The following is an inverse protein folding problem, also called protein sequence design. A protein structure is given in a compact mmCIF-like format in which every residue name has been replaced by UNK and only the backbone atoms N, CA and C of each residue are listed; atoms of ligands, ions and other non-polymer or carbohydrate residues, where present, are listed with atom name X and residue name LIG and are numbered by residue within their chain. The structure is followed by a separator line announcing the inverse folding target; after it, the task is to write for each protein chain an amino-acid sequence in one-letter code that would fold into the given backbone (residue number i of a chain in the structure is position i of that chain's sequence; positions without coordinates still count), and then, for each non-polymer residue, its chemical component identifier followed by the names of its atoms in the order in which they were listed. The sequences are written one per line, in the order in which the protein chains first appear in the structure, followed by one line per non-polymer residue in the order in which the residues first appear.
data_IF_109811524324
#
_entry.id   IF_109811524324
#
_cell.length_a   1.000
_cell.length_b   1.000
_cell.length_c   1.000
_cell.angle_alpha   90.00
_cell.angle_beta   90.00
_cell.angle_gamma   90.00
#
_symmetry.space_group_name_H-M   'P 1'
#
loop_
_entity.id
_entity.type
_entity.pdbx_description
1 polymer ?
#
# COMPACT_ATOMS: atom_id res chain seq x y z
N UNK A 1 -8.11 -2.37 17.03
CA UNK A 1 -9.19 -1.83 16.07
C UNK A 1 -10.26 -0.60 17.12
N UNK A 2 -10.94 -1.23 18.20
CA UNK A 2 -11.93 -0.66 19.03
C UNK A 2 -10.95 0.93 19.54
N UNK A 3 -9.74 0.84 19.78
CA UNK A 3 -8.92 1.65 20.38
C UNK A 3 -9.10 3.12 19.87
N UNK A 4 -8.90 2.61 18.47
CA UNK A 4 -8.91 3.87 17.46
C UNK A 4 -9.83 4.55 17.12
N UNK A 5 -10.67 3.45 17.13
CA UNK A 5 -12.24 4.21 16.69
C UNK A 5 -12.75 4.76 17.61
N UNK A 6 -12.23 4.91 18.99
CA UNK A 6 -12.70 6.07 20.00
C UNK A 6 -11.90 7.40 20.03
N UNK A 7 -10.72 7.04 19.23
CA UNK A 7 -9.92 8.85 19.14
C UNK A 7 -11.35 9.63 18.18
N UNK A 8 -11.20 10.93 19.09
CA UNK A 8 -11.97 12.11 18.22
C UNK A 8 -11.17 12.76 17.33
N UNK A 9 -11.79 12.31 15.60
CA UNK A 9 -11.70 12.80 14.26
C UNK A 9 -12.18 13.92 14.03
N UNK A 10 -11.77 14.87 13.64
CA UNK A 10 -12.32 15.98 13.06
C UNK A 10 -12.35 15.96 11.42
N UNK A 11 -13.47 16.01 10.71
CA UNK A 11 -13.27 15.70 9.22
C UNK A 11 -12.83 16.83 8.59
N UNK A 12 -11.75 16.79 7.80
CA UNK A 12 -11.52 17.95 7.03
C UNK A 12 -11.18 17.55 5.81
N UNK A 13 -11.96 18.19 4.50
CA UNK A 13 -11.90 18.09 3.39
C UNK A 13 -10.44 18.64 2.59
N UNK A 14 -9.37 17.75 2.79
CA UNK A 14 -8.29 17.83 2.29
C UNK A 14 -7.81 17.34 1.14
N UNK A 15 -6.77 18.04 0.17
CA UNK A 15 -6.41 17.15 -1.23
C UNK A 15 -5.75 16.29 -1.04
N UNK A 16 -5.83 14.79 -1.36
CA UNK A 16 -5.15 13.74 -1.10
C UNK A 16 -4.11 13.71 -2.02
N UNK A 17 -2.92 13.49 -1.34
CA UNK A 17 -1.68 13.45 -2.75
C UNK A 17 -1.06 12.19 -2.41
N UNK A 18 -0.87 11.41 -3.21
CA UNK A 18 -0.39 9.83 -3.05
C UNK A 18 1.47 10.12 -3.53
N UNK A 19 2.29 9.74 -2.09
CA UNK A 19 3.41 9.58 -2.52
C UNK A 19 3.71 8.40 -3.20
N UNK A 20 4.51 8.62 -4.53
CA UNK A 20 5.05 7.17 -4.96
C UNK A 20 6.56 7.57 -5.20
N UNK A 21 7.08 6.19 -6.00
CA UNK A 21 9.10 6.18 -6.11
C UNK A 21 9.09 4.90 -5.42
N UNK A 22 10.56 5.12 -5.11
CA UNK A 22 11.60 4.07 -4.90
C UNK A 22 11.12 3.94 -3.20
N UNK A 23 11.29 2.64 -2.73
CA UNK A 23 10.91 2.11 -1.09
C UNK A 23 11.51 3.14 -0.20
N UNK A 24 12.99 2.96 -0.40
CA UNK A 24 13.87 3.87 0.47
C UNK A 24 13.47 5.56 0.66
N UNK A 25 13.12 6.00 -0.47
CA UNK A 25 12.81 7.64 -0.83
C UNK A 25 11.39 7.46 -0.06
N UNK A 26 10.54 6.43 -0.40
CA UNK A 26 9.34 7.02 -0.53
C UNK A 26 9.13 7.09 1.60
N UNK A 27 9.84 6.31 2.16
CA UNK A 27 9.20 5.58 3.35
C UNK A 27 10.65 6.65 4.58
N UNK A 28 11.87 6.89 3.64
CA UNK A 28 13.06 7.12 4.86
C UNK A 28 12.49 8.90 4.76
N UNK A 29 12.31 9.66 5.44
CA UNK A 29 12.31 11.08 5.77
C UNK A 29 13.72 11.92 5.36
N UNK A 30 14.91 11.19 5.62
CA UNK A 30 15.64 11.80 5.38
C UNK A 30 15.85 12.11 3.79
N UNK A 31 15.77 11.01 3.00
CA UNK A 31 15.66 10.69 1.80
C UNK A 31 14.57 11.44 0.65
N UNK A 32 13.36 11.92 1.12
CA UNK A 32 12.54 12.33 0.89
C UNK A 32 12.30 14.03 1.25
N UNK A 33 13.57 14.42 2.07
CA UNK A 33 13.15 15.91 2.62
C UNK A 33 11.79 16.25 3.74
N UNK A 34 11.60 14.95 4.41
CA UNK A 34 10.16 15.11 5.22
C UNK A 34 8.92 15.43 4.21
N UNK A 35 8.69 14.75 3.23
CA UNK A 35 7.85 15.12 2.27
C UNK A 35 6.23 15.08 3.03
N UNK A 36 6.11 14.48 3.68
CA UNK A 36 4.71 13.74 4.70
C UNK A 36 5.00 14.98 5.44
N UNK A 37 5.42 15.25 6.13
CA UNK A 37 5.37 16.62 6.99
C UNK A 37 5.21 18.12 6.52
N UNK A 38 5.54 18.23 4.99
CA UNK A 38 5.56 19.23 4.21
C UNK A 38 4.56 19.40 3.39
N UNK A 39 3.70 18.23 3.12
CA UNK A 39 2.26 17.65 2.51
C UNK A 39 1.18 18.63 3.55
N UNK A 40 1.70 17.79 5.13
CA UNK A 40 0.73 18.44 6.35
C UNK A 40 0.39 20.09 6.66
N UNK A 41 1.29 20.44 6.34
CA UNK A 41 1.63 22.02 6.42
C UNK A 41 1.02 22.74 5.43
N UNK A 42 0.94 22.38 4.30
CA UNK A 42 0.26 22.90 2.86
C UNK A 42 -0.99 22.43 2.78
N UNK A 43 -1.47 21.81 4.43
CA UNK A 43 -2.90 21.04 4.66
C UNK A 43 -3.91 20.36 2.97
N UNK A 44 -2.68 19.46 2.78
CA UNK A 44 -2.93 18.25 2.12
C UNK A 44 -3.01 17.32 2.97
N UNK A 45 -3.32 16.07 2.53
CA UNK A 45 -3.50 14.67 2.61
C UNK A 45 -2.29 13.75 2.26
N UNK A 46 -1.30 13.20 2.89
CA UNK A 46 -0.05 12.55 2.47
C UNK A 46 -1.03 10.76 2.06
N UNK A 47 -0.57 10.34 1.70
CA UNK A 47 -1.26 9.03 0.94
C UNK A 47 0.28 8.37 0.36
N UNK A 48 0.62 7.17 1.75
CA UNK A 48 1.63 6.53 1.12
C UNK A 48 1.20 5.28 1.02
N UNK A 49 1.77 4.30 0.03
CA UNK A 49 1.08 3.07 -0.51
C UNK A 49 1.57 1.86 0.58
N UNK A 50 0.82 1.26 0.70
CA UNK A 50 2.04 0.08 1.99
C UNK A 50 2.65 -0.62 1.58
N UNK A 51 3.51 -0.92 2.49
CA UNK A 51 4.60 -2.24 1.75
C UNK A 51 4.73 -3.12 1.21
N UNK A 52 3.21 -3.81 1.73
CA UNK A 52 2.96 -5.11 1.34
C UNK A 52 2.17 -4.69 -0.27
N UNK A 53 1.69 -3.60 -0.87
CA UNK A 53 1.20 -3.26 -2.20
C UNK A 53 2.35 -3.05 -3.29
N UNK A 54 3.91 -2.68 -2.47
CA UNK A 54 5.16 -2.82 -2.88
C UNK A 54 5.56 -4.38 -3.61
N UNK A 55 5.28 -5.22 -3.04
CA UNK A 55 5.41 -6.76 -2.63
C UNK A 55 4.71 -7.75 -4.00
N UNK A 56 3.67 -6.89 -3.56
CA UNK A 56 2.81 -7.66 -4.58
C UNK A 56 3.06 -7.01 -6.27
N UNK A 57 3.45 -5.53 -6.41
CA UNK A 57 3.82 -5.08 -7.63
C UNK A 57 5.04 -5.68 -8.35
N UNK A 58 6.31 -5.88 -7.41
CA UNK A 58 7.28 -6.64 -7.47
C UNK A 58 6.64 -8.09 -7.99
N UNK A 59 5.82 -8.80 -7.31
CA UNK A 59 5.55 -10.51 -8.11
C UNK A 59 4.75 -10.32 -8.98
N UNK A 60 4.13 -9.00 -9.65
CA UNK A 60 2.93 -9.23 -10.61
C UNK A 60 4.25 -9.13 -11.56
N UNK A 61 5.33 -7.90 -11.44
CA UNK A 61 6.35 -7.98 -12.80
C UNK A 61 7.07 -8.94 -13.13
N UNK A 62 7.47 -9.84 -11.79
CA UNK A 62 7.95 -11.11 -12.18
C UNK A 62 7.34 -12.27 -13.16
N UNK A 63 5.87 -12.09 -13.07
CA UNK A 63 4.91 -12.84 -13.69
C UNK A 63 4.81 -12.22 -15.34
N UNK A 64 4.94 -10.64 -15.47
CA UNK A 64 4.71 -10.26 -16.71
C UNK A 64 6.40 -10.61 -17.40
N UNK A 65 7.06 -10.42 -17.07
CA UNK A 65 8.68 -10.91 -17.40
C UNK A 65 9.02 -12.11 -17.75
N UNK A 66 8.00 -12.91 -16.90
CA UNK A 66 8.01 -14.50 -17.74
C UNK A 66 6.98 -14.77 -18.73
N UNK A 67 6.25 -14.31 -18.83
CA UNK A 67 5.09 -14.18 -19.88
C UNK A 67 5.56 -13.52 -21.24
N UNK A 68 6.68 -12.62 -20.93
CA UNK A 68 7.23 -11.92 -22.42
C UNK A 68 8.33 -12.52 -22.66
N UNK A 69 9.25 -13.11 -21.89
CA UNK A 69 10.72 -13.41 -22.19
C UNK A 69 10.94 -15.03 -21.84
N UNK A 70 9.75 -15.53 -21.40
CA UNK A 70 9.66 -17.08 -20.70
C UNK A 70 10.75 -17.30 -19.66
N UNK A 71 11.13 -18.50 -19.34
CA UNK A 71 12.30 -18.84 -18.44
C UNK A 71 11.79 -20.16 -17.78
N UNK A 72 12.42 -20.53 -16.68
CA UNK A 72 11.61 -21.81 -15.86
C UNK A 72 10.78 -21.13 -15.31
N UNK A 73 9.66 -22.30 -15.61
CA UNK A 73 8.33 -22.72 -15.02
C UNK A 73 8.37 -22.29 -13.52
N UNK A 74 8.83 -22.88 -12.62
CA UNK A 74 8.80 -23.03 -11.26
C UNK A 74 8.61 -21.63 -10.41
N UNK A 75 9.54 -20.65 -11.32
CA UNK A 75 9.52 -19.37 -10.74
C UNK A 75 8.01 -18.38 -10.61
N UNK A 76 7.21 -18.30 -11.96
CA UNK A 76 5.80 -17.68 -12.11
C UNK A 76 4.93 -18.93 -10.91
N UNK A 77 5.19 -20.06 -10.79
CA UNK A 77 4.07 -20.66 -10.01
C UNK A 77 4.17 -20.56 -8.16
N UNK A 78 5.57 -20.63 -7.83
CA UNK A 78 5.53 -20.22 -6.33
C UNK A 78 5.49 -18.65 -6.28
N UNK A 79 5.17 -17.59 -7.44
CA UNK A 79 5.15 -16.17 -7.23
C UNK A 79 3.63 -16.05 -7.00
N UNK A 80 2.74 -16.67 -8.01
CA UNK A 80 1.45 -17.08 -7.92
C UNK A 80 0.91 -17.73 -6.69
N UNK A 81 1.26 -18.71 -6.26
CA UNK A 81 1.22 -18.86 -4.88
C UNK A 81 1.34 -17.97 -3.72
N UNK A 82 2.66 -17.03 -3.77
CA UNK A 82 2.76 -16.16 -2.91
C UNK A 82 1.82 -14.76 -2.98
N UNK A 83 1.55 -14.82 -4.12
CA UNK A 83 0.84 -13.44 -4.38
C UNK A 83 -0.80 -14.03 -3.93
N UNK A 84 -1.35 -14.97 -3.99
CA UNK A 84 -2.55 -15.73 -3.86
C UNK A 84 -2.81 -15.29 -2.18
N UNK A 85 -1.89 -15.74 -1.10
CA UNK A 85 -1.61 -15.47 -0.02
C UNK A 85 -1.58 -14.33 0.33
N UNK A 86 -0.55 -13.69 -0.30
CA UNK A 86 -0.69 -11.89 0.38
C UNK A 86 -1.86 -11.50 -0.08
N UNK A 87 -2.79 -11.85 -0.86
CA UNK A 87 -3.55 -10.60 -1.17
C UNK A 87 -4.59 -11.33 -0.52
N UNK A 88 -4.76 -12.75 -0.08
CA UNK A 88 -6.25 -13.31 0.93
C UNK A 88 -5.89 -12.37 2.18
N UNK A 89 -4.43 -12.49 2.87
CA UNK A 89 -3.96 -11.79 4.05
C UNK A 89 -4.36 -9.84 4.04
N UNK A 90 -4.13 -9.54 2.77
CA UNK A 90 -4.67 -7.77 2.24
C UNK A 90 -6.11 -8.00 2.86
N UNK A 91 -6.78 -9.02 1.81
CA UNK A 91 -8.22 -8.69 2.22
C UNK A 91 -9.29 -8.63 3.69
N UNK A 92 -8.27 -9.96 4.56
CA UNK A 92 -9.01 -9.90 5.82
C UNK A 92 -8.60 -8.88 6.92
N UNK A 93 -6.91 -8.09 6.27
CA UNK A 93 -6.61 -6.73 6.76
C UNK A 93 -7.63 -5.34 6.60
N UNK A 94 -7.66 -5.40 5.46
CA UNK A 94 -9.01 -4.60 4.77
C UNK A 94 -10.18 -4.28 5.49
N UNK A 95 -10.76 -5.84 5.49
CA UNK A 95 -12.05 -6.46 6.55
C UNK A 95 -11.65 -5.63 7.81
N UNK A 96 -10.76 -5.98 8.56
CA UNK A 96 -10.50 -5.48 9.46
C UNK A 96 -10.69 -4.21 9.83
N UNK A 97 -10.10 -3.45 9.24
CA UNK A 97 -9.95 -2.12 9.09
C UNK A 97 -11.47 -1.29 8.87
N UNK A 98 -12.07 -1.34 7.93
CA UNK A 98 -13.72 -1.09 7.55
C UNK A 98 -14.90 -1.50 8.84
N UNK A 99 -14.03 -2.40 9.22
CA UNK A 99 -15.20 -2.36 10.38
C UNK A 99 -15.57 -1.91 11.87
N UNK A 100 -14.42 -0.86 12.37
CA UNK A 100 -15.09 -0.12 13.12
C UNK A 100 -16.26 1.34 12.23
N UNK A 101 -16.09 1.11 10.77
CA UNK A 101 -16.55 2.23 10.05
C UNK A 101 -15.41 3.95 10.08
N UNK A 102 -14.71 3.78 10.74
CA UNK A 102 -13.80 5.07 10.89
C UNK A 102 -12.72 5.51 10.04
N UNK A 103 -12.41 4.30 9.38
CA UNK A 103 -11.25 4.00 8.66
C UNK A 103 -11.86 3.73 7.16
N UNK A 104 -10.94 4.80 5.84
CA UNK A 104 -10.72 4.20 4.55
C UNK A 104 -10.01 3.08 4.31
N UNK A 105 -9.87 2.29 4.31
CA UNK A 105 -9.25 0.95 3.57
C UNK A 105 -8.59 1.44 2.14
N UNK A 106 -7.55 1.08 2.04
CA UNK A 106 -6.53 1.14 1.05
C UNK A 106 -7.12 1.22 -0.16
N UNK A 107 -6.61 1.30 -1.47
CA UNK A 107 -7.35 0.59 -2.66
C UNK A 107 -6.66 -0.92 -2.21
N UNK A 108 -7.40 -1.84 -2.63
CA UNK A 108 -6.78 -3.15 -3.07
C UNK A 108 -5.89 -2.82 -4.30
N UNK A 109 -4.78 -4.11 -4.35
CA UNK A 109 -4.22 -4.38 -5.32
C UNK A 109 -5.22 -5.43 -6.20
N UNK A 110 -5.41 -4.59 -7.49
CA UNK A 110 -6.56 -5.10 -8.32
C UNK A 110 -8.09 -5.07 -7.80
#
# INVERSE_FOLDING_TARGET
MSAFAKVPVHPRNKVRVGIVGEIYVKFAPLGNNNLEEFLLKENAEPVVPGLLDFILYTADTAMEDYKRYGGKLLRPLVTTAVMKIMTGIQKDMIKAMEKPGCFHAPSSFK
#
